data_IF_805187463427
#
_entry.id   IF_805187463427
#
_cell.length_a   1.000
_cell.length_b   1.000
_cell.length_c   1.000
_cell.angle_alpha   90.00
_cell.angle_beta   90.00
_cell.angle_gamma   90.00
#
_symmetry.space_group_name_H-M   'P 1'
#
loop_
_entity.id
_entity.type
_entity.pdbx_description
1 polymer ?
#
# COMPACT_ATOMS: atom_id res chain seq x y z
N UNK A 1 10.41 3.84 -3.84
CA UNK A 1 9.17 3.69 -3.04
C UNK A 1 8.03 4.08 -3.16
N UNK A 2 7.02 3.49 -2.98
CA UNK A 2 5.07 3.19 -3.57
C UNK A 2 4.56 2.78 -2.66
N UNK A 3 2.95 3.01 -2.54
CA UNK A 3 2.17 2.50 -1.58
C UNK A 3 1.59 1.46 -2.94
N UNK A 4 1.92 0.34 -2.29
CA UNK A 4 0.84 -0.73 -3.26
C UNK A 4 -0.94 -0.72 -3.23
N UNK A 5 -1.45 -0.72 -4.43
CA UNK A 5 -2.89 -1.10 -4.41
C UNK A 5 -3.48 -1.38 -2.98
N UNK A 6 -4.02 -1.27 -2.25
CA UNK A 6 -4.50 -2.19 -1.12
C UNK A 6 -5.21 -2.92 -1.16
N UNK A 7 -6.37 -3.33 -2.38
CA UNK A 7 -6.82 -4.69 -3.02
C UNK A 7 -5.31 -5.62 -2.94
N UNK A 8 -4.35 -5.32 -3.15
CA UNK A 8 -2.95 -6.57 -3.07
C UNK A 8 -2.47 -7.00 -2.00
N UNK A 9 -2.93 -6.28 -1.45
CA UNK A 9 -2.82 -6.85 0.57
C UNK A 9 -2.43 -8.09 0.26
N UNK A 10 -2.84 -8.68 0.77
CA UNK A 10 -4.04 -10.60 0.62
C UNK A 10 -2.73 -11.38 -0.40
N UNK A 11 -2.40 -10.68 -1.66
CA UNK A 11 -1.51 -11.21 -2.48
C UNK A 11 0.11 -11.03 -2.49
N UNK A 12 -0.10 -10.01 -1.73
CA UNK A 12 1.91 -9.61 -2.24
C UNK A 12 2.68 -10.40 -1.43
N UNK A 13 3.91 -10.34 -2.05
CA UNK A 13 5.20 -11.57 -1.42
C UNK A 13 5.65 -11.17 -0.35
N UNK A 14 5.80 -11.76 0.68
CA UNK A 14 6.29 -10.93 2.02
C UNK A 14 7.49 -10.06 1.79
N UNK A 15 8.40 -10.01 1.13
CA UNK A 15 8.91 -8.99 1.36
C UNK A 15 8.66 -7.61 1.01
N UNK A 16 7.76 -7.64 -0.28
CA UNK A 16 7.29 -6.40 -0.52
C UNK A 16 6.13 -5.83 0.58
N UNK A 17 5.32 -7.05 0.99
CA UNK A 17 4.43 -6.67 1.99
C UNK A 17 5.21 -6.19 3.12
N UNK A 18 6.15 -6.37 3.77
CA UNK A 18 7.37 -5.82 4.86
C UNK A 18 7.61 -4.40 4.28
N UNK A 19 8.26 -4.78 3.74
CA UNK A 19 8.89 -3.27 2.32
C UNK A 19 7.56 -2.27 2.79
N UNK A 20 6.46 -2.36 2.05
CA UNK A 20 5.07 -1.43 2.32
C UNK A 20 5.22 -0.55 4.18
N UNK A 21 5.42 -1.79 5.13
CA UNK A 21 5.07 -0.80 6.50
C UNK A 21 6.45 -0.25 7.04
N UNK A 22 7.67 -0.09 6.38
CA UNK A 22 8.49 0.83 6.35
C UNK A 22 8.31 1.71 5.44
N UNK A 23 7.54 2.00 4.37
CA UNK A 23 7.26 2.91 3.85
C UNK A 23 5.88 4.14 4.05
N UNK A 24 5.65 3.30 4.85
CA UNK A 24 4.48 3.75 5.14
C UNK A 24 4.77 4.76 6.66
N UNK A 25 5.70 4.32 7.47
CA UNK A 25 5.99 5.09 8.56
C UNK A 25 6.83 6.44 8.05
N UNK A 26 7.72 6.01 6.91
CA UNK A 26 8.49 6.96 6.14
C UNK A 26 7.36 8.14 5.75
N UNK A 27 6.74 7.82 5.16
CA UNK A 27 5.19 9.08 5.09
C UNK A 27 5.05 9.86 6.13
N UNK A 28 4.60 8.70 6.73
CA UNK A 28 3.77 9.61 8.65
C UNK A 28 4.87 10.22 9.16
N UNK A 29 6.13 9.80 8.99
CA UNK A 29 7.25 10.70 9.63
C UNK A 29 7.33 11.91 8.99
N UNK A 30 7.29 11.93 7.62
CA UNK A 30 7.93 13.38 6.96
C UNK A 30 6.25 14.28 6.84
N UNK A 31 5.09 13.16 7.00
CA UNK A 31 4.02 13.92 7.06
C UNK A 31 3.81 14.96 8.45
N UNK A 32 4.09 14.46 9.78
CA UNK A 32 4.35 14.31 10.75
C UNK A 32 5.12 15.86 11.07
N UNK A 33 6.70 15.66 10.56
CA UNK A 33 7.66 16.93 11.02
C UNK A 33 7.69 17.56 9.27
N UNK A 34 8.00 17.83 8.68
CA UNK A 34 8.28 18.42 7.09
C UNK A 34 6.91 19.03 6.40
N UNK A 35 5.84 18.47 6.24
CA UNK A 35 5.19 18.90 5.61
C UNK A 35 5.32 18.75 4.20
N UNK A 36 5.36 19.52 3.14
CA UNK A 36 5.20 19.61 1.95
C UNK A 36 7.24 18.83 1.85
N UNK A 37 7.85 17.91 0.86
CA UNK A 37 8.98 17.46 0.69
C UNK A 37 9.17 17.40 -0.90
N UNK A 38 10.31 17.58 -1.04
CA UNK A 38 10.86 16.83 -2.10
C UNK A 38 10.53 15.65 -2.72
N UNK A 39 10.30 14.43 -1.95
CA UNK A 39 9.85 13.25 -2.22
C UNK A 39 8.25 13.04 -3.05
N UNK A 40 8.47 13.10 -4.20
CA UNK A 40 6.90 12.48 -4.75
C UNK A 40 5.72 12.34 -4.34
N UNK A 41 5.99 10.69 -3.73
CA UNK A 41 5.33 9.87 -3.12
C UNK A 41 4.47 10.70 -2.14
N UNK A 42 5.45 11.28 -1.23
CA UNK A 42 5.00 11.92 0.33
C UNK A 42 3.75 12.71 -0.07
N UNK A 43 4.34 13.45 -1.33
CA UNK A 43 3.75 14.70 -1.96
C UNK A 43 2.27 14.10 -2.22
N UNK A 44 2.65 13.27 -2.40
CA UNK A 44 1.05 12.79 -3.27
C UNK A 44 0.12 11.83 -2.55
N UNK A 45 0.44 11.53 -1.40
CA UNK A 45 -0.25 10.74 -0.57
C UNK A 45 -0.53 12.54 0.75
N UNK A 46 -0.09 13.35 0.32
CA UNK A 46 -0.47 14.78 1.15
C UNK A 46 -1.01 15.30 0.20
N UNK A 47 -1.74 14.71 -1.10
CA UNK A 47 -3.05 15.52 -1.74
C UNK A 47 -4.42 15.43 -0.98
N UNK A 48 -4.45 14.40 -0.29
CA UNK A 48 -5.85 13.53 0.33
C UNK A 48 -5.73 13.86 1.48
N UNK A 49 -6.62 13.77 2.15
CA UNK A 49 -6.94 14.02 3.58
C UNK A 49 -6.05 12.91 4.90
N UNK A 50 -6.12 13.09 5.42
CA UNK A 50 -5.21 12.25 6.82
C UNK A 50 -5.77 11.55 6.74
N UNK A 51 -6.97 11.40 6.67
CA UNK A 51 -7.73 10.24 7.27
C UNK A 51 -7.48 8.87 5.94
N UNK A 52 -7.42 9.15 4.83
CA UNK A 52 -7.14 8.39 4.18
C UNK A 52 -6.26 7.56 4.27
N UNK A 53 -4.84 8.08 4.82
CA UNK A 53 -4.09 7.25 4.67
C UNK A 53 -4.24 6.42 6.24
N UNK A 54 -4.29 7.14 7.00
CA UNK A 54 -4.91 6.32 7.91
C UNK A 54 -5.81 4.73 7.74
N UNK A 55 -6.91 5.05 7.22
CA UNK A 55 -7.35 3.89 6.37
C UNK A 55 -6.75 2.72 5.81
N UNK A 56 -5.83 3.46 5.29
CA UNK A 56 -4.96 2.71 4.63
C UNK A 56 -3.94 1.72 5.02
N UNK A 57 -3.47 2.56 5.99
CA UNK A 57 -3.00 1.86 7.05
C UNK A 57 -3.76 0.76 7.99
N UNK A 58 -4.71 0.77 8.26
CA UNK A 58 -5.58 -0.10 8.92
C UNK A 58 -5.72 -1.06 8.19
N UNK A 59 -6.40 -1.33 6.78
CA UNK A 59 -6.51 -2.27 5.67
C UNK A 59 -5.10 -2.77 5.66
N UNK A 60 -3.85 -2.63 6.16
CA UNK A 60 -2.54 -2.86 5.70
C UNK A 60 -2.74 -3.51 7.16
N UNK A 61 -2.78 -2.99 8.40
CA UNK A 61 -2.62 -4.51 9.80
C UNK A 61 -3.68 -5.08 9.73
N UNK A 62 -4.88 -4.90 9.39
CA UNK A 62 -5.27 -6.44 9.27
C UNK A 62 -4.87 -7.21 8.52
N UNK A 63 -4.65 -7.37 7.28
CA UNK A 63 -3.78 -8.34 6.94
C UNK A 63 -2.25 -8.39 7.41
N UNK A 64 -1.30 -7.66 7.83
CA UNK A 64 -0.14 -8.23 8.97
C UNK A 64 -1.04 -9.04 10.36
N UNK A 65 -1.92 -8.84 10.26
CA UNK A 65 -2.89 -9.42 12.04
C UNK A 65 -3.00 -10.84 11.21
N UNK A 66 -3.51 -11.19 9.91
CA UNK A 66 -3.98 -12.32 9.52
C UNK A 66 -2.30 -13.25 9.23
N UNK A 67 -1.35 -12.87 9.14
CA UNK A 67 -0.47 -13.25 8.19
C UNK A 67 0.83 -13.65 9.56
N UNK A 68 0.82 -12.68 10.58
CA UNK A 68 1.72 -13.01 11.37
C UNK A 68 1.47 -12.67 13.63
N UNK A 69 0.00 -12.76 13.16
CA UNK A 69 -0.79 -12.62 14.32
C UNK A 69 -0.42 -11.28 15.06
N UNK A 70 -0.10 -10.81 14.71
CA UNK A 70 0.22 -9.80 15.47
C UNK A 70 -0.44 -8.29 15.35
N UNK A 71 -0.62 -6.97 16.09
CA UNK A 71 -1.34 -6.00 15.70
C UNK A 71 -0.11 -4.91 15.68
N UNK A 72 -0.23 -3.81 15.03
CA UNK A 72 1.32 -2.87 15.11
C UNK A 72 0.53 -1.76 15.75
N UNK A 73 0.53 -1.92 17.18
CA UNK A 73 -0.07 -1.22 18.42
C UNK A 73 0.70 0.20 18.48
N UNK A 74 2.36 0.43 18.46
CA UNK A 74 3.20 1.74 18.05
C UNK A 74 2.72 2.47 17.03
N UNK A 75 2.61 2.16 15.89
CA UNK A 75 2.27 2.25 14.41
C UNK A 75 0.88 2.73 14.63
N UNK A 76 -0.10 1.96 15.18
CA UNK A 76 -1.50 2.88 15.31
C UNK A 76 -1.42 3.83 16.36
N UNK A 77 -0.76 3.99 17.45
CA UNK A 77 -0.83 5.05 18.52
C UNK A 77 -0.46 6.26 17.53
N UNK A 78 0.36 5.90 16.49
CA UNK A 78 1.25 7.60 15.77
C UNK A 78 0.01 7.91 14.92
N UNK A 79 -0.62 6.98 14.11
CA UNK A 79 -1.83 7.15 12.82
C UNK A 79 -3.02 7.71 13.78
N UNK A 80 -3.11 7.10 14.64
CA UNK A 80 -4.97 7.60 15.51
C UNK A 80 -4.50 8.91 15.55
N UNK A 81 -3.48 9.83 15.81
CA UNK A 81 -3.03 11.32 16.34
C UNK A 81 -3.04 11.68 15.42
N UNK A 82 -2.46 11.28 14.02
CA UNK A 82 -1.89 12.32 12.77
C UNK A 82 -3.85 12.20 12.28
N UNK A 83 -4.66 11.74 12.50
CA UNK A 83 -5.98 11.68 12.28
C UNK A 83 -6.60 13.18 12.88
N UNK A 84 -6.68 14.13 12.00
CA UNK A 84 -7.26 15.39 12.60
C UNK A 84 -8.30 15.90 11.53
N UNK A 85 -8.70 15.01 10.12
CA UNK A 85 -9.39 14.70 9.33
C UNK A 85 -10.94 15.49 9.46
N UNK A 86 -11.42 16.43 9.57
CA UNK A 86 -12.88 16.75 9.89
C UNK A 86 -14.12 15.91 9.42
N UNK A 87 -14.81 15.35 9.89
CA UNK A 87 -16.06 14.49 9.97
C UNK A 87 -16.07 14.98 8.48
N UNK A 88 -17.23 15.80 8.17
CA UNK A 88 -17.71 16.12 6.68
C UNK A 88 -16.53 16.15 5.47
N UNK A 89 -15.08 16.02 5.70
CA UNK A 89 -13.79 15.28 4.68
C UNK A 89 -13.46 14.53 4.74
N UNK A 90 -14.20 13.58 5.61
CA UNK A 90 -14.31 12.14 5.76
C UNK A 90 -15.15 11.20 4.48
N UNK A 91 -14.45 10.25 3.76
CA UNK A 91 -15.29 9.64 2.80
C UNK A 91 -15.14 8.33 3.48
N UNK A 92 -16.24 7.41 2.71
CA UNK A 92 -16.64 5.81 2.76
C UNK A 92 -14.95 5.25 1.77
N UNK A 93 -14.28 6.03 1.10
CA UNK A 93 -13.16 5.18 0.41
C UNK A 93 -11.91 6.03 0.80
N UNK A 94 -10.89 5.57 0.18
CA UNK A 94 -9.63 6.49 0.16
C UNK A 94 -8.90 6.44 -0.96
N UNK A 95 -8.09 7.81 -1.06
CA UNK A 95 -7.10 7.78 -1.95
C UNK A 95 -7.88 7.64 -3.75
N UNK A 96 -8.97 8.31 -3.83
CA UNK A 96 -9.99 8.35 -5.02
C UNK A 96 -9.09 9.26 -6.03
N UNK A 97 -9.30 8.41 -7.48
CA UNK A 97 -8.49 8.90 -8.48
C UNK A 97 -7.18 8.83 -8.45
N UNK A 98 -6.95 7.98 -7.40
CA UNK A 98 -5.67 7.32 -7.27
C UNK A 98 -5.17 5.75 -7.54
N UNK A 99 -6.14 5.25 -5.77
CA UNK A 99 -5.92 3.63 -6.34
C UNK A 99 -7.04 2.99 -6.65
N UNK A 100 -7.19 2.99 -8.23
CA UNK A 100 -8.26 2.62 -9.19
C UNK A 100 -7.75 1.43 -9.67
N UNK A 101 -8.55 1.12 -10.70
CA UNK A 101 -7.93 -0.10 -11.93
C UNK A 101 -6.95 0.17 -12.25
N UNK A 102 -6.53 1.02 -12.86
CA UNK A 102 -5.06 2.03 -13.54
C UNK A 102 -4.49 1.69 -12.76
N UNK A 103 -4.30 2.16 -11.76
CA UNK A 103 -3.12 2.12 -10.46
C UNK A 103 -2.85 0.61 -9.79
N UNK A 104 -3.45 -0.13 -10.22
CA UNK A 104 -3.86 -1.61 -9.70
C UNK A 104 -2.73 -2.01 -10.90
N UNK A 105 -3.37 -1.89 -12.38
CA UNK A 105 -2.13 -2.35 -13.54
C UNK A 105 -0.76 -1.63 -13.31
N UNK A 106 -0.93 -0.85 -13.09
CA UNK A 106 0.89 -0.21 -12.56
C UNK A 106 1.41 -0.70 -11.32
N UNK A 107 0.48 -1.53 -10.55
CA UNK A 107 1.66 -1.91 -9.17
C UNK A 107 1.35 -3.12 -9.97
N UNK A 108 0.82 -3.93 -10.21
CA UNK A 108 1.45 -5.46 -11.30
C UNK A 108 2.53 -5.24 -12.08
N UNK A 109 2.42 -4.15 -12.74
CA UNK A 109 3.59 -3.79 -14.03
C UNK A 109 4.65 -4.12 -13.72
N UNK A 110 4.73 -3.09 -12.43
CA UNK A 110 6.51 -3.14 -11.08
C UNK A 110 6.27 -4.11 -10.44
N UNK A 111 5.51 -5.24 -10.25
CA UNK A 111 5.98 -6.45 -9.56
C UNK A 111 6.23 -7.56 -10.30
N UNK A 112 5.57 -7.29 -11.88
CA UNK A 112 6.39 -8.45 -12.78
C UNK A 112 7.70 -7.68 -13.08
N UNK A 113 8.37 -6.61 -13.37
CA UNK A 113 9.40 -6.30 -13.14
C UNK A 113 10.29 -6.85 -12.23
N UNK A 114 10.18 -7.09 -11.05
CA UNK A 114 10.39 -7.67 -9.58
C UNK A 114 10.59 -8.89 -9.76
N UNK A 115 9.73 -9.72 -10.49
CA UNK A 115 9.56 -11.37 -11.05
C UNK A 115 10.69 -11.76 -11.83
N UNK A 116 10.34 -10.93 -13.60
CA UNK A 116 11.38 -11.36 -14.63
C UNK A 116 12.62 -10.90 -14.49
N UNK A 117 12.79 -9.69 -13.74
CA UNK A 117 14.28 -8.69 -13.80
C UNK A 117 14.98 -8.58 -12.44
N UNK A 118 14.28 -9.14 -11.29
CA UNK A 118 14.61 -8.89 -9.71
C UNK A 118 16.06 -10.09 -9.74
N UNK A 119 16.67 -9.45 -8.82
CA UNK A 119 17.65 -10.79 -7.93
C UNK A 119 17.98 -9.81 -6.38
N UNK A 120 18.25 -11.02 -5.65
CA UNK A 120 18.71 -11.01 -4.10
C UNK A 120 16.60 -11.75 -3.75
N UNK A 121 16.69 -10.61 -2.61
CA UNK A 121 15.34 -10.84 -1.58
C UNK A 121 14.50 -10.05 -2.28
N UNK A 122 14.52 -9.32 -2.77
CA UNK A 122 13.45 -8.36 -3.53
C UNK A 122 12.82 -9.26 -4.93
N UNK A 123 12.87 -10.11 -5.50
CA UNK A 123 13.24 -10.73 -6.54
C UNK A 123 11.28 -11.83 -6.01
N UNK A 124 10.92 -11.96 -7.13
CA UNK A 124 9.05 -12.63 -6.47
C UNK A 124 9.28 -13.65 -7.72
N UNK A 125 9.60 -14.69 -7.00
CA UNK A 125 9.67 -16.28 -7.50
C UNK A 125 8.03 -16.48 -8.36
N UNK A 126 8.24 -16.91 -9.29
CA UNK A 126 7.25 -18.24 -9.86
C UNK A 126 5.99 -18.51 -9.19
N UNK A 127 6.24 -18.73 -8.37
CA UNK A 127 4.98 -18.92 -6.98
C UNK A 127 4.37 -17.86 -6.84
N UNK A 128 5.11 -16.84 -6.44
CA UNK A 128 4.48 -15.93 -5.87
C UNK A 128 3.56 -14.90 -7.06
N UNK A 129 4.53 -14.83 -8.48
CA UNK A 129 3.95 -14.46 -9.74
C UNK A 129 2.39 -14.79 -9.63
N UNK A 130 2.58 -16.32 -9.38
CA UNK A 130 0.91 -16.59 -10.05
C UNK A 130 -0.01 -16.39 -8.91
N UNK A 131 0.57 -16.03 -7.55
CA UNK A 131 -0.41 -15.39 -6.84
C UNK A 131 -1.18 -14.28 -7.25
N UNK A 132 -0.32 -13.12 -6.95
CA UNK A 132 -0.54 -11.93 -7.51
C UNK A 132 -1.28 -11.85 -9.09
N UNK A 133 -1.22 -13.15 -9.97
CA UNK A 133 -1.84 -12.90 -10.97
C UNK A 133 -3.36 -13.19 -10.71
N UNK A 134 -3.63 -14.26 -9.99
CA UNK A 134 -4.88 -14.82 -9.07
C UNK A 134 -5.69 -13.87 -8.81
N UNK A 135 -4.55 -13.61 -8.01
CA UNK A 135 -5.14 -11.68 -7.06
C UNK A 135 -5.70 -10.74 -7.98
N UNK A 136 -5.25 -10.92 -9.34
CA UNK A 136 -5.69 -9.51 -9.79
C UNK A 136 -6.82 -9.90 -10.41
N UNK A 137 -7.51 -11.32 -11.26
CA UNK A 137 -8.34 -12.06 -11.22
C UNK A 137 -9.63 -11.51 -10.42
N UNK A 138 -9.34 -12.37 -8.97
CA UNK A 138 -10.24 -12.23 -8.10
C UNK A 138 -10.41 -11.25 -7.99
N UNK A 139 -9.53 -9.88 -7.87
CA UNK A 139 -10.36 -8.66 -7.75
C UNK A 139 -10.77 -7.62 -8.95
N UNK A 140 -10.38 -7.94 -10.18
CA UNK A 140 -11.53 -6.99 -11.08
C UNK A 140 -12.10 -8.23 -12.61
N UNK A 141 -12.21 -9.72 -12.23
CA UNK A 141 -12.68 -10.64 -13.10
C UNK A 141 -11.75 -10.86 -14.10
N UNK A 142 -10.63 -10.31 -14.62
CA UNK A 142 -9.88 -10.30 -15.66
C UNK A 142 -8.50 -10.72 -15.51
N UNK A 143 -7.75 -11.83 -16.40
CA UNK A 143 -6.89 -12.03 -16.77
C UNK A 143 -5.76 -11.24 -16.83
N UNK A 144 -4.78 -11.02 -15.74
CA UNK A 144 -3.44 -10.01 -16.05
C UNK A 144 -2.87 -10.36 -17.57
N UNK A 145 -3.36 -9.33 -18.39
CA UNK A 145 -2.16 -9.29 -19.40
C UNK A 145 -0.85 -8.78 -19.33
N UNK A 146 0.02 -9.02 -19.73
CA UNK A 146 1.20 -8.71 -20.12
C UNK A 146 1.40 -7.76 -21.09
#
# INVERSE_FOLDING_TARGET
MRLWHNALFPYLPDAQFRGQYREMMAVLRDWKHKGKTNHLLINKVMEYPKNDFVRYFLEYEVEYHKRYGKWLTKAWEEFKVLDDTPIEQRSNGFFDGWHNKEYLRVCMANLYEKHFFGVGKSRITDEEWETLCRGYKEITGEEYAI
#
